data_IF_128270473842
#
_entry.id   IF_128270473842
#
_cell.length_a   1.000
_cell.length_b   1.000
_cell.length_c   1.000
_cell.angle_alpha   90.00
_cell.angle_beta   90.00
_cell.angle_gamma   90.00
#
_symmetry.space_group_name_H-M   'P 1'
#
loop_
_entity.id
_entity.type
_entity.pdbx_description
1 polymer ?
#
# COMPACT_ATOMS: atom_id res chain seq x y z
N UNK A 1 53.89 38.88 -19.37
CA UNK A 1 53.74 37.21 -18.86
C UNK A 1 54.33 36.47 -20.07
N UNK A 2 54.89 35.53 -19.99
CA UNK A 2 54.71 34.38 -21.10
C UNK A 2 53.95 33.44 -20.18
N UNK A 3 52.87 32.82 -20.67
CA UNK A 3 52.11 32.33 -20.12
C UNK A 3 52.98 30.50 -20.53
N UNK A 4 52.90 29.89 -19.39
CA UNK A 4 53.88 28.44 -19.32
C UNK A 4 52.52 27.15 -20.25
N UNK A 5 52.60 27.17 -21.46
CA UNK A 5 51.89 26.07 -21.88
C UNK A 5 51.38 24.68 -21.75
N UNK A 6 52.82 24.36 -21.44
CA UNK A 6 52.85 23.16 -20.80
C UNK A 6 52.22 22.58 -19.56
N UNK A 7 52.39 23.57 -18.51
CA UNK A 7 51.84 23.43 -17.27
C UNK A 7 50.26 23.53 -17.54
N UNK A 8 49.74 24.56 -18.67
CA UNK A 8 48.13 24.73 -18.42
C UNK A 8 47.17 23.43 -19.08
N UNK A 9 48.49 22.68 -20.38
CA UNK A 9 48.26 21.29 -20.87
C UNK A 9 47.99 20.42 -19.81
N UNK A 10 49.01 20.00 -19.05
CA UNK A 10 49.28 19.17 -17.52
C UNK A 10 48.02 19.55 -17.23
N UNK A 11 47.75 20.25 -16.71
CA UNK A 11 46.52 20.46 -15.47
C UNK A 11 45.09 20.27 -16.30
N UNK A 12 44.93 20.59 -17.35
CA UNK A 12 43.46 20.44 -18.16
C UNK A 12 43.61 19.29 -18.48
N UNK A 13 45.03 18.01 -19.21
CA UNK A 13 44.46 16.45 -18.77
C UNK A 13 44.29 15.98 -18.14
N UNK A 14 44.91 16.43 -16.71
CA UNK A 14 44.53 15.52 -15.42
C UNK A 14 43.05 15.69 -15.16
N UNK A 15 42.27 16.89 -15.39
CA UNK A 15 41.35 17.71 -15.53
C UNK A 15 40.09 16.33 -16.97
N UNK A 16 40.83 16.47 -17.84
CA UNK A 16 39.74 15.67 -18.84
C UNK A 16 40.16 14.11 -18.73
N UNK A 17 41.13 13.66 -17.68
CA UNK A 17 41.26 12.25 -17.07
C UNK A 17 39.96 12.15 -16.20
N UNK A 18 39.93 12.83 -14.73
CA UNK A 18 39.63 12.76 -13.59
C UNK A 18 38.14 13.01 -13.97
N UNK A 19 37.46 13.58 -14.76
CA UNK A 19 36.23 14.40 -15.35
C UNK A 19 35.63 14.48 -16.51
N UNK A 20 36.62 13.75 -17.39
CA UNK A 20 36.37 13.95 -19.03
C UNK A 20 36.07 15.17 -19.59
N UNK A 21 36.71 16.08 -19.01
CA UNK A 21 37.00 17.50 -19.37
C UNK A 21 37.39 18.42 -18.21
N UNK A 22 37.19 19.58 -18.41
CA UNK A 22 37.43 20.76 -17.77
C UNK A 22 36.39 22.00 -17.55
N UNK A 23 36.23 22.61 -16.45
CA UNK A 23 35.13 23.49 -16.00
C UNK A 23 35.60 25.14 -16.21
N UNK A 24 34.35 26.18 -16.37
CA UNK A 24 35.15 27.48 -16.46
C UNK A 24 35.53 27.42 -14.91
N UNK A 25 35.46 26.85 -14.21
CA UNK A 25 35.86 27.34 -12.34
C UNK A 25 37.73 26.89 -12.19
N UNK A 26 37.98 25.74 -13.16
CA UNK A 26 39.49 25.60 -13.24
C UNK A 26 39.96 26.04 -14.04
N UNK A 27 39.87 27.06 -15.06
CA UNK A 27 40.32 28.01 -15.72
C UNK A 27 40.51 28.94 -14.36
N UNK A 28 39.44 29.58 -13.92
CA UNK A 28 39.80 30.87 -13.01
C UNK A 28 40.86 30.40 -11.79
N UNK A 29 41.00 28.82 -11.25
CA UNK A 29 41.84 28.32 -10.82
C UNK A 29 42.90 28.52 -11.49
N UNK A 30 43.76 28.03 -12.74
CA UNK A 30 44.20 28.37 -13.40
C UNK A 30 44.99 29.61 -13.61
N UNK A 31 43.81 30.61 -13.83
CA UNK A 31 44.25 31.79 -14.42
C UNK A 31 45.23 32.97 -12.91
N UNK A 32 44.26 32.30 -11.63
CA UNK A 32 44.83 32.73 -10.56
C UNK A 32 46.65 31.92 -10.50
N UNK A 33 46.79 30.99 -10.84
CA UNK A 33 48.03 30.02 -10.96
C UNK A 33 49.19 30.78 -11.99
N UNK A 34 48.86 31.21 -12.78
CA UNK A 34 49.61 31.73 -13.81
C UNK A 34 49.59 33.40 -13.64
N UNK A 35 48.96 33.69 -13.04
CA UNK A 35 48.88 35.64 -12.72
C UNK A 35 47.96 36.09 -13.89
N UNK A 36 46.81 35.41 -14.55
CA UNK A 36 46.29 36.51 -15.77
C UNK A 36 44.88 36.27 -15.32
N UNK A 37 44.20 37.02 -15.78
CA UNK A 37 42.42 37.33 -15.76
C UNK A 37 42.45 35.65 -16.72
N UNK A 38 40.79 35.43 -15.95
CA UNK A 38 40.25 34.28 -16.26
C UNK A 38 39.65 34.48 -17.99
N UNK A 39 39.17 35.22 -18.63
CA UNK A 39 39.08 35.97 -19.94
C UNK A 39 39.90 36.01 -20.80
N UNK A 40 41.34 36.01 -20.01
CA UNK A 40 42.78 36.28 -21.01
C UNK A 40 43.26 34.73 -20.96
N UNK A 41 43.15 33.86 -20.15
CA UNK A 41 43.23 32.05 -20.19
C UNK A 41 42.28 31.75 -21.03
N UNK A 42 40.95 31.71 -21.04
CA UNK A 42 40.39 31.49 -21.73
C UNK A 42 40.30 31.61 -23.67
N UNK A 43 40.45 32.94 -23.90
CA UNK A 43 41.11 33.50 -25.19
C UNK A 43 42.03 32.34 -25.74
N UNK A 44 43.12 32.51 -24.44
CA UNK A 44 44.29 31.76 -24.88
C UNK A 44 44.05 30.53 -25.13
N UNK A 45 43.49 29.74 -24.32
CA UNK A 45 43.15 28.08 -24.47
C UNK A 45 42.21 27.84 -25.81
N UNK A 46 41.40 28.84 -26.08
CA UNK A 46 40.90 28.63 -27.62
C UNK A 46 41.43 28.80 -28.76
N UNK A 47 43.05 29.77 -28.73
CA UNK A 47 43.97 29.75 -29.62
C UNK A 47 44.71 28.43 -29.72
N UNK A 48 44.90 27.87 -28.50
CA UNK A 48 45.50 26.82 -28.63
C UNK A 48 45.18 25.43 -29.29
N UNK A 49 43.49 25.91 -29.01
CA UNK A 49 42.87 24.71 -29.22
C UNK A 49 42.78 24.57 -30.78
N UNK A 50 42.97 25.83 -31.64
CA UNK A 50 43.16 25.66 -33.04
C UNK A 50 44.70 25.12 -33.43
N UNK A 51 45.85 25.71 -32.69
CA UNK A 51 47.01 25.84 -33.08
C UNK A 51 47.73 24.66 -32.50
N UNK A 52 47.15 24.16 -31.29
CA UNK A 52 48.40 23.23 -30.73
C UNK A 52 47.21 21.75 -30.52
N UNK A 53 48.08 20.27 -31.30
CA UNK A 53 47.51 19.35 -31.09
C UNK A 53 47.52 18.92 -29.46
N UNK A 54 48.07 19.25 -28.99
CA UNK A 54 47.67 18.44 -27.32
C UNK A 54 46.32 19.24 -26.55
N UNK A 55 45.80 21.00 -27.05
CA UNK A 55 45.04 20.97 -26.44
C UNK A 55 43.46 20.51 -27.45
N UNK A 56 43.99 19.94 -28.85
CA UNK A 56 42.24 19.49 -29.40
C UNK A 56 41.19 18.67 -28.80
N UNK A 57 41.83 17.88 -28.18
CA UNK A 57 40.91 16.80 -27.66
C UNK A 57 40.78 17.14 -26.56
N UNK A 58 40.78 18.30 -25.76
CA UNK A 58 40.55 19.17 -24.13
C UNK A 58 38.90 19.94 -24.44
N UNK A 59 37.78 18.73 -23.79
CA UNK A 59 36.47 18.63 -23.66
C UNK A 59 36.19 20.28 -22.51
N UNK A 60 35.70 21.32 -22.88
CA UNK A 60 34.92 22.35 -22.25
C UNK A 60 33.63 22.06 -21.26
N UNK A 61 33.17 21.23 -20.47
CA UNK A 61 32.19 21.08 -19.86
C UNK A 61 30.91 22.01 -19.49
N UNK A 62 31.39 23.29 -19.15
CA UNK A 62 30.80 24.16 -18.88
C UNK A 62 31.10 25.12 -17.71
N UNK A 63 30.25 25.92 -17.27
CA UNK A 63 30.78 27.10 -16.27
C UNK A 63 31.17 26.96 -14.63
N UNK A 64 30.56 25.54 -14.52
CA UNK A 64 30.41 24.72 -13.36
C UNK A 64 30.61 23.56 -12.98
N UNK A 65 31.28 22.58 -12.34
CA UNK A 65 31.13 21.19 -12.48
C UNK A 65 29.55 21.28 -11.67
N UNK A 66 28.59 20.38 -12.09
CA UNK A 66 27.42 20.28 -11.14
C UNK A 66 27.43 19.86 -9.85
N UNK A 67 26.32 20.30 -9.58
CA UNK A 67 26.84 20.39 -7.43
C UNK A 67 26.42 19.00 -7.02
N UNK A 68 25.62 18.55 -8.40
CA UNK A 68 24.81 16.71 -7.65
C UNK A 68 25.42 16.12 -8.81
N UNK A 69 25.35 14.84 -7.99
CA UNK A 69 26.47 13.89 -8.97
C UNK A 69 25.18 13.02 -9.66
N UNK A 70 25.27 12.49 -10.59
CA UNK A 70 24.67 11.33 -11.01
C UNK A 70 23.95 10.41 -10.18
N UNK A 71 24.80 9.83 -8.88
CA UNK A 71 23.81 9.05 -8.53
C UNK A 71 23.07 8.97 -6.91
N UNK A 72 23.48 10.48 -6.71
CA UNK A 72 22.54 11.32 -5.66
C UNK A 72 21.50 11.88 -6.91
N UNK A 73 21.71 12.21 -8.13
CA UNK A 73 20.24 12.56 -8.52
C UNK A 73 19.49 11.47 -8.67
N UNK A 74 19.67 10.08 -8.93
CA UNK A 74 19.07 9.05 -8.73
C UNK A 74 18.56 8.60 -7.71
N UNK A 75 19.44 8.93 -6.48
CA UNK A 75 18.62 8.22 -5.04
C UNK A 75 17.43 9.54 -4.83
N UNK A 76 17.58 11.09 -4.83
CA UNK A 76 16.86 11.90 -4.81
C UNK A 76 15.61 11.47 -5.37
N UNK A 77 15.40 10.76 -6.73
CA UNK A 77 14.62 10.71 -7.70
C UNK A 77 13.62 9.55 -6.83
N UNK A 78 14.63 8.06 -6.44
CA UNK A 78 14.11 6.87 -5.84
C UNK A 78 13.09 7.57 -4.69
N UNK A 79 13.75 8.50 -3.64
CA UNK A 79 13.06 8.50 -2.92
C UNK A 79 11.50 8.98 -2.64
N UNK A 80 11.77 10.12 -3.70
CA UNK A 80 10.84 10.90 -3.91
C UNK A 80 9.50 10.08 -4.72
N UNK A 81 10.02 9.22 -5.10
CA UNK A 81 8.75 7.82 -6.16
C UNK A 81 8.57 7.16 -5.06
N UNK A 82 9.25 6.92 -3.74
CA UNK A 82 8.98 5.83 -3.07
C UNK A 82 8.39 6.36 -2.15
N UNK A 83 8.30 7.51 -1.58
CA UNK A 83 7.74 8.21 -0.08
C UNK A 83 7.83 9.66 -0.81
N UNK A 84 6.64 10.15 -1.69
CA UNK A 84 6.06 11.42 -2.03
C UNK A 84 5.80 12.35 -0.52
N UNK A 85 5.84 11.53 0.70
CA UNK A 85 5.85 12.34 1.65
C UNK A 85 6.70 12.77 2.56
N UNK A 86 7.79 12.40 2.22
CA UNK A 86 9.12 12.13 2.93
C UNK A 86 9.60 13.81 2.85
N UNK A 87 9.88 14.33 4.34
CA UNK A 87 10.12 15.61 4.68
C UNK A 87 11.65 15.84 3.73
N UNK A 88 11.46 16.82 2.66
CA UNK A 88 12.39 17.14 1.86
C UNK A 88 14.14 17.45 2.95
N UNK A 89 13.71 17.87 3.92
CA UNK A 89 14.64 18.38 4.95
C UNK A 89 15.28 17.53 5.18
N UNK A 90 15.30 16.76 5.70
CA UNK A 90 15.60 15.54 5.95
C UNK A 90 15.91 14.89 5.52
N UNK A 91 15.87 14.58 3.50
CA UNK A 91 16.59 13.66 2.81
C UNK A 91 17.71 14.46 1.98
N UNK A 92 17.66 16.25 2.48
CA UNK A 92 18.60 17.05 2.16
C UNK A 92 19.77 16.57 2.86
N UNK A 93 19.24 16.85 4.81
CA UNK A 93 20.43 16.17 5.92
C UNK A 93 20.77 14.86 5.62
N UNK A 94 20.38 14.03 5.03
CA UNK A 94 20.89 12.61 5.15
C UNK A 94 22.09 12.48 3.84
N UNK A 95 21.52 13.59 2.68
CA UNK A 95 22.89 13.52 1.67
C UNK A 95 24.20 14.27 2.15
N UNK A 96 23.78 15.23 2.92
CA UNK A 96 24.84 15.96 3.63
C UNK A 96 25.75 15.22 4.49
N UNK A 97 25.34 14.33 5.56
CA UNK A 97 25.83 13.43 6.37
C UNK A 97 26.18 12.35 5.05
N UNK A 98 25.99 11.63 4.50
CA UNK A 98 26.43 11.03 3.52
C UNK A 98 27.36 10.96 2.87
N UNK A 99 27.62 12.57 2.12
CA UNK A 99 28.60 13.27 2.02
C UNK A 99 29.75 13.94 2.72
N UNK A 100 29.69 13.98 3.68
CA UNK A 100 30.79 14.31 4.92
C UNK A 100 31.69 12.92 4.86
N UNK A 101 30.71 11.94 4.94
CA UNK A 101 31.31 10.83 5.52
C UNK A 101 32.08 10.16 4.42
N UNK A 102 31.74 10.34 3.18
CA UNK A 102 32.84 10.49 2.17
C UNK A 102 33.75 11.46 1.71
N UNK A 103 34.25 12.53 2.70
CA UNK A 103 34.63 13.57 2.68
C UNK A 103 34.54 14.54 1.59
N UNK A 104 33.41 14.68 1.24
CA UNK A 104 32.89 15.23 -0.55
C UNK A 104 32.40 16.63 0.33
N UNK A 105 32.36 17.73 -0.71
CA UNK A 105 31.91 19.34 -0.62
C UNK A 105 30.29 19.12 -0.12
N UNK A 106 29.85 19.94 1.00
CA UNK A 106 28.66 19.82 1.46
C UNK A 106 27.50 20.28 0.55
N UNK A 107 26.41 19.44 0.10
CA UNK A 107 25.51 19.68 -1.04
C UNK A 107 25.10 21.14 -0.57
N UNK A 108 25.01 22.25 -1.08
CA UNK A 108 23.99 23.41 -1.21
C UNK A 108 22.67 23.16 -0.90
N UNK A 109 21.82 23.66 0.18
CA UNK A 109 19.84 23.52 -0.13
C UNK A 109 19.59 23.41 -1.28
N UNK A 110 20.14 25.22 -2.20
CA UNK A 110 20.01 25.30 -3.26
C UNK A 110 20.43 24.53 -4.87
N UNK A 111 21.18 23.92 -4.70
CA UNK A 111 21.05 22.60 -5.79
C UNK A 111 20.49 21.26 -5.32
N UNK A 112 20.52 20.97 -4.29
CA UNK A 112 19.04 20.25 -4.24
C UNK A 112 17.73 20.20 -4.26
N UNK A 113 17.57 21.60 -3.76
CA UNK A 113 16.10 21.83 -4.27
C UNK A 113 15.90 21.91 -5.95
N UNK A 114 16.88 22.29 -6.40
CA UNK A 114 16.74 22.30 -7.94
C UNK A 114 17.10 21.09 -8.50
N UNK A 115 17.50 19.99 -8.06
CA UNK A 115 17.82 18.56 -8.38
C UNK A 115 16.17 18.17 -8.40
N UNK A 116 15.84 18.55 -7.22
CA UNK A 116 14.25 18.12 -7.17
C UNK A 116 13.22 18.60 -7.82
N UNK A 117 13.29 19.81 -8.25
CA UNK A 117 12.40 20.17 -9.14
C UNK A 117 12.84 19.25 -10.44
N UNK A 118 14.21 18.71 -10.97
CA UNK A 118 14.19 18.48 -12.42
C UNK A 118 13.69 16.99 -11.86
N UNK A 119 13.69 16.37 -11.46
CA UNK A 119 12.76 15.32 -11.10
C UNK A 119 11.52 15.40 -11.38
N UNK A 120 10.99 16.23 -10.35
CA UNK A 120 9.96 16.69 -10.72
C UNK A 120 9.20 17.07 -12.13
N UNK A 121 10.09 17.53 -13.32
CA UNK A 121 10.32 18.12 -14.44
C UNK A 121 10.14 16.50 -15.43
N UNK A 122 10.50 15.99 -14.55
CA UNK A 122 10.59 14.53 -15.15
C UNK A 122 9.51 13.52 -15.83
N UNK A 123 8.90 13.68 -13.99
CA UNK A 123 7.67 13.58 -13.72
C UNK A 123 6.49 14.24 -14.87
N UNK A 124 6.64 14.91 -15.05
CA UNK A 124 5.61 15.71 -15.77
C UNK A 124 5.68 15.86 -17.49
N UNK A 125 6.76 15.03 -17.40
CA UNK A 125 6.70 14.29 -19.20
C UNK A 125 5.42 13.87 -19.13
N UNK A 126 4.50 13.15 -18.75
CA UNK A 126 3.59 12.29 -19.00
C UNK A 126 2.83 12.43 -17.71
N UNK A 127 1.05 12.64 -18.10
CA UNK A 127 0.15 12.96 -16.98
C UNK A 127 -0.10 11.24 -16.35
N UNK A 128 0.36 11.27 -15.08
CA UNK A 128 0.23 10.33 -14.45
C UNK A 128 0.93 9.24 -14.46
N UNK A 129 2.34 9.47 -14.43
CA UNK A 129 3.85 8.74 -14.35
C UNK A 129 3.81 8.20 -13.64
N UNK A 130 3.61 8.59 -12.26
CA UNK A 130 3.62 7.26 -11.32
C UNK A 130 3.18 6.10 -11.49
N UNK A 131 1.68 6.14 -11.84
CA UNK A 131 0.94 4.63 -12.48
C UNK A 131 1.82 3.86 -13.52
N UNK A 132 2.47 4.90 -14.32
CA UNK A 132 3.13 4.18 -15.91
C UNK A 132 4.56 3.46 -15.32
N UNK A 133 5.10 4.01 -13.95
CA UNK A 133 6.32 3.77 -13.19
C UNK A 133 5.91 2.30 -12.81
N UNK A 134 4.82 2.28 -12.13
CA UNK A 134 4.36 1.30 -11.21
C UNK A 134 3.81 0.00 -12.44
N UNK A 135 3.79 0.20 -13.63
CA UNK A 135 3.30 -0.52 -14.35
C UNK A 135 1.32 -1.37 -14.42
N UNK A 136 0.91 0.04 -13.67
CA UNK A 136 -0.79 0.18 -13.65
C UNK A 136 -1.27 0.60 -14.32
N UNK A 137 -1.95 -0.11 -15.39
CA UNK A 137 -2.92 0.80 -16.39
C UNK A 137 -3.46 1.92 -16.00
N UNK A 138 -3.92 3.11 -16.91
CA UNK A 138 -5.08 4.21 -16.78
C UNK A 138 -5.58 4.17 -17.77
N UNK A 139 -7.21 3.85 -17.89
CA UNK A 139 -7.76 4.02 -18.98
C UNK A 139 -7.63 5.65 -19.75
N UNK A 140 -7.82 6.05 -20.84
CA UNK A 140 -7.50 7.30 -21.75
C UNK A 140 -8.49 8.28 -21.32
N UNK A 141 -9.68 7.75 -21.31
CA UNK A 141 -10.84 8.35 -20.54
C UNK A 141 -10.40 8.49 -18.67
N UNK A 142 -9.50 8.31 -18.24
CA UNK A 142 -9.81 8.50 -16.62
C UNK A 142 -9.90 9.92 -16.84
N UNK A 143 -10.83 10.53 -15.55
CA UNK A 143 -11.35 11.43 -15.34
C UNK A 143 -10.84 11.81 -13.50
N UNK A 144 -10.46 12.10 -12.94
CA UNK A 144 -10.52 12.34 -11.45
C UNK A 144 -11.25 12.86 -10.80
N UNK A 145 -12.28 13.71 -11.49
CA UNK A 145 -13.43 13.87 -10.51
C UNK A 145 -14.42 12.70 -10.30
N UNK A 146 -14.80 11.82 -11.88
CA UNK A 146 -15.39 10.69 -12.00
C UNK A 146 -14.62 9.66 -10.86
N UNK A 147 -13.72 9.31 -11.02
CA UNK A 147 -13.09 8.60 -10.01
C UNK A 147 -13.07 8.80 -8.64
N UNK A 148 -13.35 9.96 -8.17
CA UNK A 148 -13.39 10.42 -6.97
C UNK A 148 -14.93 10.35 -6.67
N UNK A 149 -15.70 10.78 -7.57
CA UNK A 149 -17.32 10.61 -7.32
C UNK A 149 -17.48 8.85 -7.22
N UNK A 150 -16.55 7.91 -7.62
CA UNK A 150 -17.23 6.98 -7.33
C UNK A 150 -16.55 6.28 -5.53
N UNK A 151 -16.01 7.08 -4.91
CA UNK A 151 -15.41 6.69 -3.46
C UNK A 151 -16.76 7.35 -2.49
N UNK A 152 -17.69 7.81 -2.92
CA UNK A 152 -18.94 8.01 -2.69
C UNK A 152 -19.98 7.29 -2.97
N UNK A 153 -19.97 7.12 -4.09
CA UNK A 153 -21.06 6.15 -4.60
C UNK A 153 -20.84 4.58 -4.61
N UNK A 154 -20.10 3.95 -5.28
CA UNK A 154 -19.82 2.75 -5.16
C UNK A 154 -18.34 1.81 -3.87
N UNK A 155 -17.50 2.94 -3.87
CA UNK A 155 -16.50 2.52 -2.46
C UNK A 155 -16.55 3.15 -1.04
N UNK A 156 -17.86 2.77 -0.77
CA UNK A 156 -18.76 3.16 0.21
C UNK A 156 -19.21 2.27 1.00
N UNK A 157 -19.29 2.11 2.63
CA UNK A 157 -19.80 1.51 3.61
C UNK A 157 -21.43 1.90 3.57
N UNK A 158 -21.44 2.23 3.03
CA UNK A 158 -23.19 2.82 3.48
C UNK A 158 -24.07 2.13 2.83
N UNK A 159 -25.32 1.90 3.92
CA UNK A 159 -26.44 1.05 3.02
C UNK A 159 -25.70 -0.49 3.10
N UNK A 160 -24.55 -1.31 3.28
CA UNK A 160 -24.39 -2.22 3.91
C UNK A 160 -25.21 -3.31 4.89
N UNK A 161 -25.89 -2.44 5.97
CA UNK A 161 -26.66 -2.81 6.81
C UNK A 161 -28.04 -3.02 7.02
N UNK A 162 -28.74 -4.27 6.94
CA UNK A 162 -29.89 -4.40 7.00
C UNK A 162 -30.49 -4.43 8.36
N UNK A 163 -31.74 -4.79 8.54
CA UNK A 163 -32.34 -4.91 10.11
C UNK A 163 -32.21 -6.24 10.35
N UNK A 164 -31.13 -5.98 11.70
CA UNK A 164 -30.90 -6.78 12.39
C UNK A 164 -29.47 -7.08 12.01
N UNK A 165 -28.67 -7.12 11.16
CA UNK A 165 -27.17 -7.04 11.03
C UNK A 165 -26.93 -6.31 9.98
N UNK A 166 -25.33 -7.12 9.23
CA UNK A 166 -24.79 -6.81 8.15
C UNK A 166 -25.60 -7.84 7.21
N UNK A 167 -26.07 -6.81 5.92
CA UNK A 167 -26.47 -7.43 4.60
C UNK A 167 -25.65 -8.21 4.04
N UNK A 168 -25.00 -9.57 4.13
CA UNK A 168 -24.12 -9.94 3.10
C UNK A 168 -24.66 -10.21 1.96
N UNK A 169 -26.03 -9.94 1.62
CA UNK A 169 -26.46 -9.88 0.18
C UNK A 169 -25.67 -9.12 -0.79
N UNK A 170 -26.03 -7.67 0.01
CA UNK A 170 -25.26 -6.42 -0.70
C UNK A 170 -23.87 -6.21 -0.46
N UNK A 171 -23.25 -6.81 0.32
CA UNK A 171 -21.75 -6.97 0.89
C UNK A 171 -21.35 -7.18 -0.56
N UNK A 172 -21.73 -8.81 -0.46
CA UNK A 172 -21.35 -9.51 -1.70
C UNK A 172 -21.56 -8.76 -3.17
N UNK A 173 -22.77 -8.08 -3.43
CA UNK A 173 -22.84 -7.51 -4.83
C UNK A 173 -21.76 -6.16 -4.72
N UNK A 174 -21.76 -5.52 -3.89
CA UNK A 174 -20.48 -4.31 -3.84
C UNK A 174 -19.81 -4.94 -4.12
N UNK A 175 -19.03 -6.35 -3.33
CA UNK A 175 -17.28 -6.49 -3.67
C UNK A 175 -17.51 -6.82 -5.05
N UNK A 176 -18.54 -7.80 -5.63
CA UNK A 176 -18.38 -8.01 -7.20
C UNK A 176 -18.25 -6.61 -7.98
N UNK A 177 -18.76 -5.58 -7.56
CA UNK A 177 -19.03 -4.05 -8.43
C UNK A 177 -17.72 -3.62 -8.40
N UNK A 178 -17.49 -4.11 -6.89
CA UNK A 178 -15.68 -3.48 -6.60
C UNK A 178 -14.48 -3.44 -7.03
N UNK A 179 -14.58 -4.75 -7.37
CA UNK A 179 -13.65 -5.87 -8.14
C UNK A 179 -13.41 -5.71 -9.39
N UNK A 180 -14.58 -5.70 -10.61
CA UNK A 180 -14.66 -5.65 -11.57
C UNK A 180 -14.38 -3.98 -11.81
N UNK A 181 -14.79 -3.23 -11.12
CA UNK A 181 -14.16 -1.62 -11.50
C UNK A 181 -12.54 -1.45 -10.86
N UNK A 182 -11.86 -2.07 -10.58
CA UNK A 182 -10.37 -2.07 -10.29
C UNK A 182 -9.53 -2.41 -10.77
N UNK A 183 -10.44 -4.00 -11.62
CA UNK A 183 -9.65 -4.77 -12.84
C UNK A 183 -8.81 -3.89 -13.77
N UNK A 184 -10.01 -2.65 -14.55
CA UNK A 184 -9.12 -1.67 -15.80
C UNK A 184 -7.69 -0.85 -14.51
N UNK A 185 -7.47 -0.91 -13.81
CA UNK A 185 -5.84 -0.98 -13.30
C UNK A 185 -4.83 -2.35 -13.88
N UNK A 186 -5.19 -3.49 -14.27
CA UNK A 186 -5.06 -4.27 -14.54
C UNK A 186 -3.49 -4.63 -13.27
N UNK A 187 -4.15 -4.40 -11.83
CA UNK A 187 -3.23 -4.78 -10.97
C UNK A 187 -3.99 -6.06 -10.13
N UNK A 188 -3.59 -6.47 -9.13
CA UNK A 188 -4.25 -6.99 -7.62
C UNK A 188 -4.42 -6.33 -6.44
N UNK A 189 -5.14 -6.18 -6.25
CA UNK A 189 -5.39 -5.19 -4.85
C UNK A 189 -4.33 -5.56 -3.40
N UNK A 190 -4.04 -6.84 -3.56
CA UNK A 190 -3.42 -7.75 -2.25
C UNK A 190 -1.88 -7.43 -2.48
N UNK A 191 -1.10 -6.90 -3.27
CA UNK A 191 -0.44 -6.73 -4.25
C UNK A 191 0.36 -5.43 -3.71
N UNK A 192 -0.67 -4.29 -3.56
CA UNK A 192 -0.49 -2.99 -2.91
C UNK A 192 -1.01 -2.93 -1.52
N UNK A 193 -1.72 -3.31 -1.06
CA UNK A 193 -2.33 -3.44 0.85
C UNK A 193 -0.93 -3.25 1.92
N UNK A 194 -0.24 -3.48 1.84
CA UNK A 194 0.14 -3.76 2.82
C UNK A 194 1.11 -2.16 2.95
N UNK A 195 1.46 -1.72 1.86
CA UNK A 195 1.81 -0.48 2.04
C UNK A 195 0.78 0.69 1.98
N UNK A 196 -0.63 0.00 1.70
CA UNK A 196 -1.54 1.16 1.70
C UNK A 196 -2.21 1.14 3.16
N UNK A 197 -2.29 0.47 3.96
CA UNK A 197 -2.83 -0.02 5.35
C UNK A 197 -2.07 0.80 6.20
N UNK A 198 -0.95 1.13 6.24
CA UNK A 198 -0.14 1.78 7.44
C UNK A 198 -0.60 3.52 6.73
N UNK A 199 -1.08 3.29 5.87
CA UNK A 199 -2.15 5.25 5.60
C UNK A 199 -2.98 5.21 5.19
N UNK A 200 -3.91 4.26 5.37
CA UNK A 200 -5.24 4.09 4.97
C UNK A 200 -6.11 5.15 5.76
N UNK A 201 -6.53 4.99 6.90
CA UNK A 201 -7.33 6.35 7.75
C UNK A 201 -6.72 7.43 7.53
N UNK A 202 -5.29 7.94 6.90
CA UNK A 202 -5.13 9.40 6.51
C UNK A 202 -5.17 9.46 4.80
N UNK A 203 -5.98 8.75 4.53
CA UNK A 203 -5.62 8.72 2.98
C UNK A 203 -6.91 9.99 2.37
N UNK A 204 -8.37 9.13 2.99
CA UNK A 204 -9.02 10.15 2.83
C UNK A 204 -9.20 11.48 3.36
N UNK A 205 -8.86 11.66 4.74
CA UNK A 205 -8.05 13.01 5.08
C UNK A 205 -7.64 13.76 4.01
N UNK A 206 -6.38 12.95 3.78
CA UNK A 206 -5.20 13.79 2.52
C UNK A 206 -5.94 14.33 1.20
N UNK A 207 -7.18 13.26 0.59
CA UNK A 207 -7.91 13.79 -0.29
C UNK A 207 -8.36 14.46 0.11
N UNK A 208 -9.57 14.51 0.61
CA UNK A 208 -10.36 16.11 1.27
C UNK A 208 -9.57 17.65 1.49
N UNK A 209 -8.44 17.43 1.65
CA UNK A 209 -7.63 18.33 1.85
C UNK A 209 -7.07 19.11 0.56
N UNK A 210 -7.30 18.58 -0.34
CA UNK A 210 -6.96 18.84 -2.04
C UNK A 210 -7.92 19.22 -2.57
N UNK A 211 -8.04 20.49 -3.34
CA UNK A 211 -8.83 21.09 -4.25
C UNK A 211 -9.25 20.71 -5.08
N UNK A 212 -10.10 19.85 -5.96
CA UNK A 212 -10.59 19.34 -6.81
C UNK A 212 -9.91 19.57 -8.20
N UNK A 213 -9.66 20.65 -8.96
CA UNK A 213 -9.14 21.41 -9.38
C UNK A 213 -7.11 21.35 -9.43
N UNK A 214 -6.75 20.72 -8.29
CA UNK A 214 -5.02 20.82 -7.83
C UNK A 214 -4.48 19.30 -7.53
N UNK A 215 -3.27 19.31 -7.82
CA UNK A 215 -2.56 18.13 -8.06
C UNK A 215 -3.32 17.08 -8.39
N UNK A 216 -3.65 17.11 -9.80
CA UNK A 216 -4.32 15.88 -10.51
C UNK A 216 -4.06 14.11 -10.44
N UNK A 217 -2.61 14.28 -10.10
CA UNK A 217 -1.85 13.44 -10.04
C UNK A 217 -1.63 12.47 -9.34
N UNK A 218 -1.59 13.32 -8.06
CA UNK A 218 -1.38 13.12 -6.44
C UNK A 218 -2.78 12.91 -6.25
N UNK A 219 -4.22 13.17 -6.61
CA UNK A 219 -5.23 13.05 -5.92
C UNK A 219 -5.40 11.54 -6.74
N UNK A 220 -5.62 11.35 -7.83
CA UNK A 220 -5.59 9.90 -9.14
C UNK A 220 -4.87 8.69 -7.75
N UNK A 221 -3.31 9.09 -7.71
CA UNK A 221 -2.89 8.34 -6.59
C UNK A 221 -3.74 7.60 -5.16
N UNK A 222 -4.14 8.87 -4.62
CA UNK A 222 -4.66 8.63 -3.20
C UNK A 222 -6.06 8.01 -3.86
N UNK A 223 -6.79 8.25 -4.72
CA UNK A 223 -8.18 7.47 -5.22
C UNK A 223 -7.69 6.59 -5.26
N UNK A 224 -7.01 5.68 -6.09
CA UNK A 224 -6.92 4.47 -6.32
C UNK A 224 -6.41 3.76 -5.25
N UNK A 225 -5.43 4.49 -4.15
CA UNK A 225 -4.78 3.77 -2.49
C UNK A 225 -6.03 3.24 -2.37
N UNK A 226 -6.75 4.44 -2.18
CA UNK A 226 -8.21 4.11 -1.32
C UNK A 226 -9.16 3.36 -1.69
N UNK A 227 -9.44 2.88 -3.42
CA UNK A 227 -10.01 1.94 -4.01
C UNK A 227 -9.54 0.79 -3.91
N UNK A 228 -8.56 0.20 -4.05
CA UNK A 228 -7.80 -1.21 -3.40
C UNK A 228 -7.64 -1.52 -1.98
N UNK A 229 -7.80 -0.10 -1.01
CA UNK A 229 -7.95 -0.76 0.46
C UNK A 229 -9.56 -1.30 0.67
N UNK A 230 -10.59 -0.26 -0.17
CA UNK A 230 -11.85 -0.72 0.30
C UNK A 230 -12.15 -1.95 0.11
N UNK A 231 -11.35 -2.13 -1.25
CA UNK A 231 -12.03 -3.43 -1.97
C UNK A 231 -11.25 -4.98 -0.76
N UNK A 232 -10.22 -4.73 -0.21
CA UNK A 232 -9.78 -5.56 0.90
C UNK A 232 -10.64 -5.61 2.00
N UNK A 233 -10.77 -4.59 2.69
CA UNK A 233 -11.60 -4.12 3.88
C UNK A 233 -13.21 -4.80 3.61
N UNK A 234 -13.45 -4.46 2.34
CA UNK A 234 -14.84 -4.94 2.02
C UNK A 234 -14.89 -6.39 1.77
N UNK A 235 -13.85 -7.22 1.73
CA UNK A 235 -13.75 -9.16 1.38
C UNK A 235 -13.65 -9.16 3.11
N UNK A 236 -12.89 -8.67 3.91
CA UNK A 236 -12.37 -8.75 5.37
C UNK A 236 -13.73 -8.76 5.95
N UNK A 237 -14.24 -7.56 5.60
CA UNK A 237 -16.43 -7.82 6.56
C UNK A 237 -17.04 -8.95 6.17
N UNK A 238 -17.18 -8.76 4.57
CA UNK A 238 -17.59 -10.21 4.26
C UNK A 238 -17.10 -11.83 4.77
N UNK A 239 -16.10 -11.88 4.32
CA UNK A 239 -15.27 -12.94 5.91
C UNK A 239 -15.86 -13.37 7.04
N UNK A 240 -16.09 -12.38 7.60
CA UNK A 240 -16.37 -11.74 9.18
C UNK A 240 -17.83 -11.77 9.03
N UNK A 241 -18.53 -11.49 8.91
CA UNK A 241 -19.90 -11.35 8.42
C UNK A 241 -20.36 -13.27 8.33
N UNK A 242 -20.01 -13.52 7.14
CA UNK A 242 -20.27 -15.18 7.41
C UNK A 242 -20.16 -15.84 7.95
N UNK A 243 -18.55 -15.33 9.05
CA UNK A 243 -18.38 -16.68 10.00
C UNK A 243 -19.21 -16.19 10.75
N UNK A 244 -19.57 -15.11 11.21
CA UNK A 244 -20.82 -14.73 12.71
C UNK A 244 -22.05 -15.62 11.84
N UNK A 245 -22.52 -15.28 11.09
CA UNK A 245 -24.05 -15.79 10.60
C UNK A 245 -23.93 -17.21 10.91
N UNK A 246 -23.02 -17.93 10.75
CA UNK A 246 -22.59 -19.36 10.47
C UNK A 246 -22.91 -19.99 11.98
N UNK A 247 -21.85 -19.51 12.58
CA UNK A 247 -22.02 -19.07 14.62
C UNK A 247 -23.33 -18.84 14.88
N UNK A 248 -23.98 -17.57 14.53
CA UNK A 248 -25.30 -17.61 14.79
C UNK A 248 -26.22 -18.83 14.73
N UNK A 249 -26.85 -19.24 13.57
CA UNK A 249 -27.16 -20.69 13.07
C UNK A 249 -27.18 -22.00 13.69
N UNK A 250 -25.62 -22.34 13.83
CA UNK A 250 -25.38 -22.91 14.48
C UNK A 250 -25.83 -22.97 16.05
N UNK A 251 -25.86 -21.82 16.69
CA UNK A 251 -26.17 -21.60 18.38
C UNK A 251 -27.68 -21.61 18.24
N UNK A 252 -28.35 -21.67 17.63
CA UNK A 252 -30.14 -21.53 16.99
C UNK A 252 -30.21 -22.56 17.14
N UNK A 253 -29.89 -23.73 16.11
CA UNK A 253 -29.63 -25.00 16.26
C UNK A 253 -29.31 -26.00 17.25
N UNK A 254 -29.03 -25.48 17.84
CA UNK A 254 -28.28 -26.11 19.42
C UNK A 254 -29.21 -25.56 20.24
N UNK A 255 -30.35 -24.35 20.03
CA UNK A 255 -30.87 -24.21 21.46
C UNK A 255 -32.16 -24.88 21.05
N UNK A 256 -33.03 -25.04 20.05
CA UNK A 256 -34.11 -25.62 18.78
C UNK A 256 -33.70 -26.81 19.67
N UNK A 257 -32.61 -27.53 19.47
CA UNK A 257 -32.20 -29.21 19.85
C UNK A 257 -32.32 -29.29 21.25
N UNK A 258 -31.56 -28.42 22.13
CA UNK A 258 -31.91 -28.54 23.47
C UNK A 258 -33.45 -28.04 24.02
N UNK A 259 -34.18 -27.33 23.64
CA UNK A 259 -35.78 -27.19 23.86
C UNK A 259 -36.38 -28.62 23.57
N UNK A 260 -36.14 -29.21 22.23
CA UNK A 260 -36.66 -30.53 22.28
C UNK A 260 -36.46 -31.59 23.29
N UNK A 261 -34.89 -31.83 23.08
CA UNK A 261 -34.74 -32.91 24.63
C UNK A 261 -35.11 -32.73 25.59
N UNK A 262 -35.49 -31.39 25.83
CA UNK A 262 -35.76 -30.95 27.56
C UNK A 262 -37.42 -31.55 27.81
N UNK A 263 -37.88 -30.88 26.24
CA UNK A 263 -39.46 -31.45 26.48
C UNK A 263 -40.05 -32.89 26.27
N UNK A 264 -38.89 -33.92 25.99
CA UNK A 264 -38.83 -35.25 25.93
C UNK A 264 -38.46 -35.48 27.10
N UNK A 265 -38.03 -34.94 27.96
CA UNK A 265 -37.01 -35.08 29.06
C UNK A 265 -39.00 -34.92 29.94
N UNK A 266 -38.75 -33.90 29.88
CA UNK A 266 -40.16 -33.72 30.71
C UNK A 266 -41.22 -34.54 30.45
N UNK A 267 -41.41 -34.78 29.38
CA UNK A 267 -42.96 -35.67 29.56
C UNK A 267 -42.54 -36.94 30.04
N UNK A 268 -41.24 -37.73 29.96
CA UNK A 268 -41.03 -39.01 30.19
C UNK A 268 -40.75 -38.58 31.91
N UNK A 269 -40.32 -37.82 32.63
CA UNK A 269 -40.47 -37.60 34.11
C UNK A 269 -42.30 -37.17 34.85
N UNK A 270 -42.68 -37.03 33.93
CA UNK A 270 -44.08 -36.64 34.08
C UNK A 270 -45.01 -38.09 34.03
N UNK A 271 -45.05 -38.72 33.13
CA UNK A 271 -44.95 -39.93 33.05
C UNK A 271 -44.45 -40.76 33.76
N UNK A 272 -43.56 -40.60 34.42
CA UNK A 272 -43.06 -41.35 35.58
C UNK A 272 -44.07 -41.23 36.83
N UNK A 273 -43.79 -39.80 36.86
CA UNK A 273 -44.42 -39.57 38.38
C UNK A 273 -45.88 -39.93 38.15
N UNK A 274 -46.92 -39.60 37.38
CA UNK A 274 -48.53 -39.90 37.32
C UNK A 274 -48.37 -41.51 37.38
N UNK A 275 -47.31 -42.44 36.68
CA UNK A 275 -47.49 -43.62 37.12
C UNK A 275 -47.01 -44.35 38.57
N UNK A 276 -46.22 -43.75 39.27
CA UNK A 276 -45.49 -43.65 40.51
C UNK A 276 -47.12 -43.35 41.45
N UNK A 277 -47.60 -41.94 41.27
CA UNK A 277 -48.94 -41.73 42.09
C UNK A 277 -50.09 -42.72 41.87
N UNK A 278 -50.50 -43.17 40.76
CA UNK A 278 -51.45 -44.43 40.57
C UNK A 278 -51.48 -45.53 41.14
N UNK A 279 -49.78 -45.86 41.65
CA UNK A 279 -49.42 -46.97 41.90
C UNK A 279 -49.56 -47.01 43.76
N UNK A 280 -49.12 -45.50 44.14
CA UNK A 280 -49.74 -45.05 45.67
C UNK A 280 -50.88 -45.24 45.62
N UNK A 281 -52.08 -44.30 44.78
CA UNK A 281 -53.29 -44.78 44.98
C UNK A 281 -53.93 -46.01 45.67
N UNK A 282 -53.26 -46.43 44.49
CA UNK A 282 -54.07 -48.07 44.41
C UNK A 282 -53.50 -48.74 44.93
N UNK A 283 -52.52 -48.51 45.70
CA UNK A 283 -51.73 -49.64 47.27
C UNK A 283 -51.60 -50.91 46.62
N UNK A 284 -51.39 -50.87 45.55
CA UNK A 284 -50.37 -51.82 44.66
C UNK A 284 -49.49 -51.51 44.03
N UNK A 285 -48.22 -52.14 44.06
CA UNK A 285 -47.10 -51.70 43.61
C UNK A 285 -47.10 -52.48 42.36
N UNK A 286 -46.74 -52.10 40.90
CA UNK A 286 -46.49 -52.74 39.67
C UNK A 286 -45.15 -53.07 39.87
N UNK A 287 -45.00 -54.19 40.32
CA UNK A 287 -43.48 -54.48 40.03
C UNK A 287 -42.33 -54.17 38.79
N UNK A 288 -43.39 -54.66 37.72
CA UNK A 288 -42.77 -54.33 36.12
C UNK A 288 -42.73 -52.85 35.91
N UNK A 289 -43.34 -51.89 36.31
CA UNK A 289 -43.31 -50.58 36.18
C UNK A 289 -41.69 -50.13 37.19
N UNK A 290 -42.00 -50.13 38.36
CA UNK A 290 -41.03 -49.95 39.01
C UNK A 290 -39.60 -50.82 38.30
N UNK A 291 -39.42 -52.00 37.80
CA UNK A 291 -38.38 -52.59 37.57
C UNK A 291 -37.79 -51.55 36.44
N UNK A 292 -38.92 -51.28 35.35
CA UNK A 292 -38.52 -50.18 33.92
C UNK A 292 -38.25 -48.86 34.29
N UNK A 293 -38.78 -48.27 35.69
CA UNK A 293 -38.13 -47.01 35.49
C UNK A 293 -36.68 -47.76 36.72
N UNK A 294 -36.56 -48.10 37.21
CA UNK A 294 -35.09 -48.40 38.04
C UNK A 294 -33.51 -48.94 37.11
N UNK A 295 -34.50 -49.76 35.93
CA UNK A 295 -33.51 -49.97 34.92
C UNK A 295 -34.39 -49.59 33.72
N UNK A 296 -34.13 -47.72 33.13
CA UNK A 296 -34.29 -47.43 31.93
C UNK A 296 -33.51 -48.18 30.99
N UNK A 297 -33.94 -49.53 30.18
CA UNK A 297 -33.71 -49.98 28.96
C UNK A 297 -33.82 -48.53 27.99
N UNK A 298 -32.86 -47.61 27.59
CA UNK A 298 -33.12 -46.54 26.84
C UNK A 298 -33.67 -47.30 25.17
N UNK A 299 -35.26 -47.14 25.48
CA UNK A 299 -35.96 -47.22 24.13
C UNK A 299 -35.11 -47.27 22.75
N UNK A 300 -34.74 -48.16 22.18
CA UNK A 300 -34.67 -49.00 20.99
C UNK A 300 -34.16 -47.83 20.13
N UNK A 301 -35.49 -46.87 19.60
CA UNK A 301 -36.16 -46.15 18.93
C UNK A 301 -35.25 -44.81 19.84
N UNK A 302 -34.88 -43.93 21.31
CA UNK A 302 -34.58 -43.35 21.61
C UNK A 302 -33.06 -43.03 20.53
N UNK A 303 -32.13 -44.79 21.39
CA UNK A 303 -31.30 -45.28 20.87
C UNK A 303 -30.84 -45.14 19.32
N UNK A 304 -31.61 -45.36 18.28
CA UNK A 304 -31.38 -45.70 17.27
C UNK A 304 -31.66 -43.54 16.76
N UNK A 305 -32.27 -42.80 17.50
CA UNK A 305 -32.58 -41.43 17.57
C UNK A 305 -31.08 -41.01 17.46
N UNK A 306 -30.18 -41.28 18.83
CA UNK A 306 -29.35 -40.66 19.32
C UNK A 306 -28.25 -40.94 18.54
N UNK A 307 -28.06 -42.32 17.75
CA UNK A 307 -27.20 -42.78 16.76
C UNK A 307 -27.25 -41.87 15.31
N UNK A 308 -28.40 -41.96 14.88
CA UNK A 308 -28.50 -41.29 13.84
C UNK A 308 -27.94 -39.52 13.98
N UNK A 309 -28.26 -38.73 15.28
CA UNK A 309 -27.80 -37.19 15.61
C UNK A 309 -26.32 -37.72 15.73
N UNK A 310 -25.54 -38.89 16.14
CA UNK A 310 -24.08 -38.94 16.18
C UNK A 310 -23.94 -39.16 14.95
N UNK A 311 -24.48 -40.12 13.83
CA UNK A 311 -23.72 -40.31 12.60
C UNK A 311 -23.46 -39.29 11.49
N UNK A 312 -24.61 -38.12 11.94
CA UNK A 312 -24.75 -36.93 10.72
C UNK A 312 -24.33 -35.97 11.81
N UNK A 313 -22.71 -35.59 12.98
CA UNK A 313 -22.33 -34.87 13.29
C UNK A 313 -21.22 -34.22 12.58
N UNK A 314 -20.98 -34.46 11.14
CA UNK A 314 -20.39 -34.34 9.96
C UNK A 314 -20.35 -33.38 9.08
N UNK A 315 -22.29 -33.57 9.46
CA UNK A 315 -23.02 -33.57 7.99
C UNK A 315 -23.70 -32.35 8.15
N UNK A 316 -24.05 -31.41 9.03
CA UNK A 316 -24.74 -30.29 9.89
C UNK A 316 -23.95 -29.15 10.35
#
# INVERSE_FOLDING_TARGET
MTIDVNSVLERLSTKQIESGGYYGTDVTKLSNGVGVTPQGLRKQISTWKRSKEGFRNLKYLGQRPPSVTLDEFMEIETRLHSNPIEVKSHILEDFRADRLNKGLQNLPSSSFYHAMQQTDLYQFATKYSWFKVRGINIPRDYSVSDERNTLSTLFTFSGLKAYGGADLQEISNRLVNTRKYVEKYGVAPFEFYPRILTRGSHLRSLLSSITPHRQEETQAKIIFEVQLAYVIECTDLFVTEVIHRKGRVHQSMNARRQKVENQIRKEELENIRNNSRDMVLAHKPDMDAIHKIAYLEIDEKIRARFELLRANKNTY
#
